data_IF_015498845870
#
_entry.id   IF_015498845870
#
_cell.length_a   1.000
_cell.length_b   1.000
_cell.length_c   1.000
_cell.angle_alpha   90.00
_cell.angle_beta   90.00
_cell.angle_gamma   90.00
#
_symmetry.space_group_name_H-M   'P 1'
#
loop_
_entity.id
_entity.type
_entity.pdbx_description
1 polymer ?
#
# COMPACT_ATOMS: atom_id res chain seq x y z
N UNK A 1 -1.96 -9.99 -48.22
CA UNK A 1 -3.25 -10.09 -49.16
C UNK A 1 -2.86 -10.77 -50.45
N UNK A 2 -1.84 -12.02 -49.88
CA UNK A 2 -1.21 -12.05 -51.44
C UNK A 2 -1.41 -14.31 -51.01
N UNK A 3 -2.22 -14.13 -50.21
CA UNK A 3 -2.23 -16.04 -49.70
C UNK A 3 -4.05 -16.22 -50.42
N UNK A 4 -5.03 -15.31 -50.43
CA UNK A 4 -6.44 -15.63 -51.19
C UNK A 4 -6.36 -15.46 -52.81
N UNK A 5 -5.30 -15.07 -53.00
CA UNK A 5 -4.97 -14.85 -54.93
C UNK A 5 -4.73 -16.24 -55.42
N UNK A 6 -4.45 -17.00 -54.66
CA UNK A 6 -3.65 -18.46 -55.42
C UNK A 6 -4.58 -19.53 -55.74
N UNK A 7 -5.50 -19.53 -54.93
CA UNK A 7 -6.82 -20.61 -54.49
C UNK A 7 -7.99 -20.19 -55.53
N UNK A 8 -7.52 -19.39 -56.44
CA UNK A 8 -8.99 -19.16 -57.16
C UNK A 8 -9.01 -20.23 -58.85
N UNK A 9 -8.50 -20.98 -58.80
CA UNK A 9 -9.07 -22.00 -60.08
C UNK A 9 -9.59 -23.08 -59.92
N UNK A 10 -9.90 -24.05 -58.92
CA UNK A 10 -9.90 -25.63 -58.53
C UNK A 10 -11.33 -25.85 -57.30
N UNK A 11 -11.82 -25.19 -57.15
CA UNK A 11 -13.64 -25.57 -56.58
C UNK A 11 -14.62 -24.82 -57.45
N UNK A 12 -14.79 -26.05 -58.87
CA UNK A 12 -16.39 -25.98 -58.86
C UNK A 12 -17.04 -26.87 -58.28
N UNK A 13 -18.15 -26.17 -57.65
CA UNK A 13 -19.04 -26.69 -56.38
C UNK A 13 -19.61 -28.01 -56.64
N UNK A 14 -19.99 -28.76 -58.08
CA UNK A 14 -20.71 -29.54 -58.77
C UNK A 14 -19.47 -31.60 -58.73
N UNK A 15 -18.45 -31.21 -57.99
CA UNK A 15 -17.64 -32.74 -57.89
C UNK A 15 -17.56 -33.11 -56.42
N UNK A 16 -18.03 -31.98 -55.35
CA UNK A 16 -17.93 -32.19 -54.13
C UNK A 16 -19.08 -33.53 -53.54
N UNK A 17 -18.39 -34.33 -53.15
CA UNK A 17 -19.17 -35.12 -51.88
C UNK A 17 -19.53 -34.86 -51.14
N UNK A 18 -20.74 -35.35 -50.69
CA UNK A 18 -21.89 -34.88 -49.12
C UNK A 18 -20.36 -34.77 -48.08
N UNK A 19 -19.84 -36.25 -47.86
CA UNK A 19 -18.47 -36.23 -47.27
C UNK A 19 -17.76 -34.86 -47.17
N UNK A 20 -16.87 -34.76 -48.33
CA UNK A 20 -16.37 -33.74 -48.84
C UNK A 20 -16.42 -32.20 -48.12
N UNK A 21 -18.12 -31.97 -48.02
CA UNK A 21 -18.53 -30.85 -47.90
C UNK A 21 -18.27 -30.48 -46.18
N UNK A 22 -18.56 -31.95 -45.87
CA UNK A 22 -18.79 -31.83 -43.77
C UNK A 22 -17.55 -31.95 -43.97
N UNK A 23 -16.12 -32.69 -43.83
CA UNK A 23 -14.85 -32.50 -43.50
C UNK A 23 -14.34 -30.85 -43.69
N UNK A 24 -14.65 -30.14 -44.79
CA UNK A 24 -14.77 -28.85 -44.51
C UNK A 24 -15.45 -28.00 -44.03
N UNK A 25 -16.62 -28.45 -43.63
CA UNK A 25 -17.48 -27.67 -42.98
C UNK A 25 -16.75 -27.63 -41.20
N UNK A 26 -16.45 -28.86 -40.82
CA UNK A 26 -15.92 -29.37 -39.79
C UNK A 26 -14.50 -28.63 -39.59
N UNK A 27 -13.63 -28.47 -40.34
CA UNK A 27 -12.47 -27.98 -39.97
C UNK A 27 -12.45 -26.80 -40.25
N UNK A 28 -13.68 -25.99 -40.89
CA UNK A 28 -14.06 -24.67 -40.55
C UNK A 28 -14.26 -24.55 -39.33
N UNK A 29 -15.48 -24.95 -38.78
CA UNK A 29 -16.34 -24.63 -37.40
C UNK A 29 -14.52 -25.03 -36.48
N UNK A 30 -13.67 -26.16 -36.47
CA UNK A 30 -12.44 -25.90 -35.63
C UNK A 30 -11.49 -25.04 -35.65
N UNK A 31 -11.47 -24.43 -36.74
CA UNK A 31 -10.43 -22.97 -37.42
C UNK A 31 -11.13 -22.02 -36.62
N UNK A 32 -13.05 -21.95 -36.98
CA UNK A 32 -13.43 -20.85 -36.34
C UNK A 32 -13.65 -20.75 -34.45
N UNK A 33 -13.74 -21.83 -33.66
CA UNK A 33 -13.50 -22.11 -32.51
C UNK A 33 -12.21 -22.10 -32.02
N UNK A 34 -11.18 -22.26 -32.65
CA UNK A 34 -9.67 -21.94 -31.91
C UNK A 34 -9.52 -20.77 -32.42
N UNK A 35 -9.73 -19.80 -33.53
CA UNK A 35 -9.69 -18.26 -33.39
C UNK A 35 -10.48 -17.70 -32.32
N UNK A 36 -12.04 -18.25 -32.18
CA UNK A 36 -12.80 -17.28 -30.66
C UNK A 36 -11.59 -17.57 -29.72
N UNK A 37 -11.68 -18.56 -29.55
CA UNK A 37 -10.79 -19.02 -28.28
C UNK A 37 -9.39 -18.29 -28.05
N UNK A 38 -8.64 -18.15 -28.80
CA UNK A 38 -7.42 -17.14 -29.26
C UNK A 38 -7.90 -15.76 -28.98
N UNK A 39 -8.90 -15.47 -29.34
CA UNK A 39 -9.13 -13.99 -29.11
C UNK A 39 -9.43 -13.76 -27.61
N UNK A 40 -10.54 -14.79 -27.26
CA UNK A 40 -11.30 -14.68 -25.55
C UNK A 40 -9.60 -14.52 -24.90
N UNK A 41 -8.47 -15.17 -25.31
CA UNK A 41 -7.15 -15.32 -24.47
C UNK A 41 -6.51 -14.16 -24.67
N UNK A 42 -6.39 -13.84 -25.71
CA UNK A 42 -5.69 -12.64 -26.08
C UNK A 42 -6.38 -11.36 -25.25
N UNK A 43 -8.10 -11.31 -25.33
CA UNK A 43 -8.32 -9.79 -24.38
C UNK A 43 -8.04 -9.96 -23.03
N UNK A 44 -8.41 -11.30 -22.46
CA UNK A 44 -8.32 -11.35 -21.62
C UNK A 44 -6.56 -10.93 -21.05
N UNK A 45 -5.32 -11.02 -21.47
CA UNK A 45 -4.25 -10.76 -21.67
C UNK A 45 -4.20 -9.11 -21.84
N UNK A 46 -4.69 -8.96 -22.59
CA UNK A 46 -4.69 -7.23 -22.50
C UNK A 46 -5.19 -6.81 -21.57
N UNK A 47 -6.43 -7.32 -21.04
CA UNK A 47 -6.92 -6.45 -19.69
C UNK A 47 -5.85 -6.51 -18.52
N UNK A 48 -5.11 -7.59 -18.41
CA UNK A 48 -4.35 -7.91 -17.43
C UNK A 48 -3.10 -7.15 -17.46
N UNK A 49 -2.74 -6.55 -19.13
CA UNK A 49 -1.48 -5.78 -19.30
C UNK A 49 -1.91 -4.34 -19.24
N UNK A 50 -3.25 -3.85 -19.25
CA UNK A 50 -3.30 -2.42 -18.69
C UNK A 50 -3.63 -2.33 -17.63
N UNK A 51 -4.27 -3.18 -16.51
CA UNK A 51 -4.12 -3.66 -14.81
C UNK A 51 -3.05 -3.38 -14.66
N UNK A 52 -1.76 -3.96 -15.14
CA UNK A 52 -0.67 -4.15 -14.39
C UNK A 52 0.24 -2.93 -15.07
N UNK A 53 -0.01 -1.95 -16.10
CA UNK A 53 0.31 -0.75 -16.34
C UNK A 53 -0.07 0.48 -15.47
N UNK A 54 -1.61 0.23 -15.37
CA UNK A 54 -1.74 1.27 -14.47
C UNK A 54 -1.05 1.21 -12.55
N UNK A 55 -1.28 -0.08 -12.71
CA UNK A 55 -0.58 -0.13 -11.15
C UNK A 55 0.96 0.53 -11.24
N UNK A 56 1.63 0.42 -12.00
CA UNK A 56 3.22 0.52 -12.45
C UNK A 56 3.16 1.87 -12.48
N UNK A 57 2.31 2.67 -13.29
CA UNK A 57 1.70 4.34 -12.82
C UNK A 57 1.43 5.06 -11.83
N UNK A 58 1.00 4.40 -10.89
CA UNK A 58 0.39 4.31 -9.78
C UNK A 58 1.57 4.13 -8.42
N UNK A 59 2.57 3.43 -8.96
CA UNK A 59 3.79 2.92 -7.96
C UNK A 59 4.66 4.37 -8.26
N UNK A 60 4.81 4.45 -10.03
CA UNK A 60 5.78 5.25 -10.36
C UNK A 60 5.59 6.71 -9.54
N UNK A 61 4.47 7.41 -9.74
CA UNK A 61 3.82 8.41 -9.41
C UNK A 61 4.16 8.26 -7.36
N UNK A 62 3.59 7.18 -6.84
CA UNK A 62 3.80 7.40 -5.30
C UNK A 62 5.59 7.12 -5.21
N UNK A 63 6.39 7.25 -6.04
CA UNK A 63 7.91 6.91 -5.79
C UNK A 63 8.54 8.49 -5.90
N UNK A 64 7.73 8.93 -7.02
CA UNK A 64 7.89 10.13 -7.50
C UNK A 64 7.58 11.52 -6.21
N UNK A 65 6.24 11.06 -5.64
CA UNK A 65 6.01 12.09 -4.40
C UNK A 65 6.69 11.80 -3.44
N UNK A 66 7.43 10.51 -3.09
CA UNK A 66 8.25 9.88 -1.60
C UNK A 66 9.37 11.03 -2.07
N UNK A 67 10.00 10.71 -3.29
CA UNK A 67 11.28 11.38 -3.66
C UNK A 67 11.01 13.22 -3.52
N UNK A 68 10.22 13.42 -4.17
CA UNK A 68 9.99 15.13 -4.23
C UNK A 68 9.94 15.64 -2.32
N UNK A 69 8.61 14.47 -2.14
CA UNK A 69 8.59 15.32 -0.23
C UNK A 69 9.86 14.85 0.36
N UNK A 70 10.41 14.07 -0.17
CA UNK A 70 11.98 13.77 0.89
C UNK A 70 12.73 14.79 0.65
N UNK A 71 13.24 15.65 -0.70
CA UNK A 71 13.72 15.95 -0.57
C UNK A 71 13.14 17.94 -0.15
N UNK A 72 11.84 17.88 0.16
CA UNK A 72 11.35 19.04 0.82
C UNK A 72 11.27 19.15 2.34
N UNK A 73 11.19 17.80 3.13
CA UNK A 73 11.46 18.12 4.62
C UNK A 73 12.95 18.49 5.15
N UNK A 74 13.34 19.50 5.40
CA UNK A 74 14.40 19.63 6.26
C UNK A 74 14.77 18.45 7.47
N UNK A 75 15.54 18.03 7.21
CA UNK A 75 15.92 16.82 8.60
C UNK A 75 15.99 17.78 9.77
N UNK A 76 15.19 17.52 10.64
CA UNK A 76 14.85 18.51 11.60
C UNK A 76 16.57 18.36 12.43
N UNK A 77 17.38 17.77 12.44
CA UNK A 77 18.67 17.48 12.77
C UNK A 77 19.88 18.21 12.08
N UNK A 78 19.67 18.43 10.83
CA UNK A 78 20.55 18.91 10.03
C UNK A 78 21.71 19.95 10.86
N UNK A 79 20.62 21.14 11.26
CA UNK A 79 21.34 22.59 12.03
C UNK A 79 21.21 22.03 13.20
N UNK A 80 21.09 21.17 13.95
CA UNK A 80 21.21 21.03 15.27
C UNK A 80 22.73 20.00 15.86
N UNK A 81 23.22 20.72 16.82
CA UNK A 81 24.51 20.47 17.44
C UNK A 81 24.27 19.00 18.13
N UNK A 82 25.08 18.04 18.14
CA UNK A 82 25.07 16.84 19.00
C UNK A 82 24.12 16.86 20.42
N UNK A 83 24.20 18.04 21.33
CA UNK A 83 23.87 18.19 22.40
C UNK A 83 22.79 18.23 22.71
N UNK A 84 21.90 19.42 21.41
CA UNK A 84 20.62 19.98 20.96
C UNK A 84 19.72 18.22 20.67
N UNK A 85 20.60 17.69 19.79
CA UNK A 85 20.16 16.34 19.31
C UNK A 85 19.57 15.75 20.45
N UNK A 86 20.44 15.41 21.73
CA UNK A 86 20.08 14.53 22.65
C UNK A 86 18.88 15.29 23.52
N UNK A 87 18.74 16.17 23.30
CA UNK A 87 17.76 17.00 23.79
C UNK A 87 16.18 16.98 23.07
N UNK A 88 16.38 16.26 22.08
CA UNK A 88 14.86 15.74 21.55
C UNK A 88 14.44 14.28 21.82
N UNK A 89 13.29 14.79 21.79
CA UNK A 89 12.10 13.18 22.20
C UNK A 89 12.72 12.15 21.26
N UNK A 90 12.64 10.90 22.36
CA UNK A 90 13.37 9.77 21.42
C UNK A 90 12.81 9.40 20.04
N UNK A 91 11.62 9.56 19.82
CA UNK A 91 11.01 9.34 18.62
C UNK A 91 11.28 10.12 17.47
N UNK A 92 11.62 11.63 17.88
CA UNK A 92 11.53 12.70 17.01
C UNK A 92 13.76 12.30 16.39
N UNK A 93 14.15 12.05 17.53
CA UNK A 93 15.70 11.69 17.48
C UNK A 93 16.07 10.36 16.49
N UNK A 94 15.00 9.36 16.57
CA UNK A 94 15.22 8.18 15.80
C UNK A 94 14.29 8.33 14.56
N UNK A 95 14.17 9.48 14.19
CA UNK A 95 13.02 9.50 12.95
C UNK A 95 11.65 8.24 12.93
N UNK A 96 11.23 8.27 14.32
CA UNK A 96 10.49 7.05 14.62
C UNK A 96 9.29 7.98 15.23
N UNK A 97 8.91 8.74 14.56
CA UNK A 97 7.30 9.56 15.45
C UNK A 97 6.13 8.71 16.02
N UNK A 98 6.15 7.43 15.75
CA UNK A 98 5.18 6.41 16.20
C UNK A 98 6.10 5.79 17.30
N UNK A 99 6.76 5.91 17.88
CA UNK A 99 7.75 5.20 18.61
C UNK A 99 7.61 3.68 18.72
N UNK A 100 7.88 3.25 16.83
CA UNK A 100 7.34 1.84 16.93
C UNK A 100 8.91 0.94 17.43
N UNK A 101 8.24 -0.11 18.06
CA UNK A 101 9.45 -1.21 18.47
C UNK A 101 9.85 -2.60 17.14
N UNK A 102 11.01 -2.60 17.37
CA UNK A 102 11.33 -3.64 16.59
C UNK A 102 10.38 -4.86 16.41
N UNK A 103 10.45 -5.36 15.50
CA UNK A 103 9.69 -6.43 14.90
C UNK A 103 10.05 -8.14 16.10
N UNK A 104 9.47 -8.72 16.51
CA UNK A 104 10.01 -9.91 17.68
C UNK A 104 10.15 -10.82 16.80
N UNK A 105 10.19 -11.26 15.53
CA UNK A 105 10.60 -12.33 14.60
C UNK A 105 11.87 -12.00 13.73
N UNK A 106 12.31 -10.58 14.17
CA UNK A 106 13.58 -10.17 13.47
C UNK A 106 13.50 -9.49 12.00
N UNK A 107 12.16 -9.29 11.65
CA UNK A 107 12.19 -9.03 10.54
C UNK A 107 12.00 -7.44 10.52
N UNK A 108 12.69 -6.89 9.54
CA UNK A 108 12.88 -5.20 8.99
C UNK A 108 12.08 -4.39 8.62
N UNK A 109 11.68 -3.20 9.05
CA UNK A 109 10.55 -2.13 8.38
C UNK A 109 11.79 -1.73 7.18
N UNK A 110 10.83 -1.20 6.41
CA UNK A 110 11.10 -0.60 5.16
C UNK A 110 11.61 0.93 5.95
N UNK A 111 13.10 0.93 5.47
CA UNK A 111 13.49 2.29 6.07
C UNK A 111 14.37 2.32 7.31
N UNK A 112 14.16 1.49 7.97
CA UNK A 112 15.15 0.97 9.05
C UNK A 112 16.40 1.00 9.27
N UNK A 113 17.11 1.74 9.71
CA UNK A 113 18.32 1.46 10.07
C UNK A 113 19.31 1.12 10.58
N UNK A 114 18.53 0.73 12.12
CA UNK A 114 18.79 0.32 13.59
C UNK A 114 17.96 0.27 14.22
N UNK A 115 18.07 -0.01 15.77
CA UNK A 115 17.42 0.36 16.77
C UNK A 115 18.01 0.27 17.76
N UNK A 116 18.06 1.66 18.76
CA UNK A 116 18.07 2.37 20.18
C UNK A 116 18.40 0.72 21.36
N UNK A 117 18.79 0.76 22.49
CA UNK A 117 19.28 0.89 23.27
C UNK A 117 17.78 0.20 24.16
N UNK A 118 16.86 0.84 23.59
CA UNK A 118 15.20 0.78 24.48
C UNK A 118 14.21 -0.28 23.42
N UNK A 119 15.03 -0.40 22.52
CA UNK A 119 14.30 -1.75 21.49
C UNK A 119 13.13 -0.51 20.17
N UNK A 120 13.64 0.78 20.46
CA UNK A 120 12.93 1.56 19.61
C UNK A 120 13.92 1.79 18.36
N UNK A 121 13.02 1.44 17.02
CA UNK A 121 13.18 0.93 15.35
C UNK A 121 14.00 2.73 15.22
N UNK A 122 15.11 3.06 14.75
CA UNK A 122 16.00 4.16 13.77
C UNK A 122 15.51 4.27 12.97
N UNK A 123 14.90 4.92 12.06
CA UNK A 123 14.40 4.70 10.79
C UNK A 123 15.60 6.11 9.95
N UNK A 124 15.64 5.51 8.45
CA UNK A 124 16.81 6.57 7.56
C UNK A 124 15.86 8.06 7.69
N UNK A 125 14.30 8.19 7.33
CA UNK A 125 13.55 9.05 7.08
C UNK A 125 12.03 8.93 8.38
N UNK A 126 11.75 9.80 8.19
CA UNK A 126 10.20 9.86 9.11
C UNK A 126 8.87 9.52 8.59
N UNK A 127 9.08 9.60 7.08
CA UNK A 127 8.19 8.65 6.32
C UNK A 127 8.34 7.56 6.22
N UNK A 128 8.88 6.47 6.70
CA UNK A 128 9.69 5.49 6.96
C UNK A 128 8.91 4.85 8.54
N UNK A 129 8.95 5.81 9.22
CA UNK A 129 7.81 5.61 11.04
C UNK A 129 6.38 5.66 10.26
N UNK A 130 5.96 6.70 9.93
CA UNK A 130 4.87 6.70 9.60
C UNK A 130 4.12 5.75 9.13
N UNK A 131 4.70 4.96 7.80
CA UNK A 131 4.12 4.53 7.10
C UNK A 131 3.96 3.26 7.67
N UNK A 132 5.44 2.63 8.53
CA UNK A 132 5.46 1.47 9.66
C UNK A 132 3.99 1.84 10.58
N UNK A 133 3.71 3.01 11.36
CA UNK A 133 2.32 3.23 12.17
C UNK A 133 1.29 2.97 11.81
N UNK A 134 1.05 3.13 10.27
CA UNK A 134 0.05 2.53 9.13
C UNK A 134 0.07 1.51 9.08
N UNK A 135 1.21 0.43 9.09
CA UNK A 135 1.02 -0.83 9.03
C UNK A 135 0.42 -1.44 10.31
N UNK A 136 1.12 -1.32 11.20
CA UNK A 136 0.53 -1.43 12.39
C UNK A 136 -0.80 -1.16 12.42
N UNK A 137 -1.09 -0.18 12.08
CA UNK A 137 -2.98 0.22 12.51
C UNK A 137 -3.83 -0.98 11.69
N UNK A 138 -3.51 -1.14 10.47
CA UNK A 138 -4.16 -1.95 9.36
C UNK A 138 -3.73 -3.58 10.01
N UNK A 139 -2.65 -4.10 10.43
CA UNK A 139 -2.66 -5.24 11.13
C UNK A 139 -3.52 -5.20 12.17
N UNK A 140 -3.34 -4.33 13.26
CA UNK A 140 -4.50 -4.27 14.04
C UNK A 140 -6.07 -4.63 13.74
N UNK A 141 -6.50 -4.10 12.62
CA UNK A 141 -7.40 -4.27 12.06
C UNK A 141 -8.31 -5.64 11.66
N UNK A 142 -7.12 -5.58 10.83
CA UNK A 142 -6.95 -6.58 9.68
C UNK A 142 -6.71 -8.39 10.17
N UNK A 143 -5.70 -8.20 11.17
CA UNK A 143 -5.14 -9.86 11.79
C UNK A 143 -5.75 -9.53 13.06
N UNK A 144 -5.82 -9.12 14.09
CA UNK A 144 -6.42 -9.11 15.38
C UNK A 144 -7.82 -8.57 15.21
N UNK A 145 -8.81 -8.38 14.16
CA UNK A 145 -9.58 -7.65 14.25
C UNK A 145 -10.38 -6.87 15.01
N UNK A 146 -9.52 -5.36 15.21
CA UNK A 146 -9.63 -4.52 16.04
C UNK A 146 -10.71 -3.90 15.59
N UNK A 147 -11.32 -2.91 16.23
CA UNK A 147 -12.70 -2.55 15.13
C UNK A 147 -12.83 -1.04 16.22
N UNK A 148 -12.23 -1.16 17.46
CA UNK A 148 -13.53 0.08 18.49
C UNK A 148 -11.73 0.84 19.33
N UNK A 149 -12.18 2.54 19.41
CA UNK A 149 -10.87 2.68 19.62
C UNK A 149 -10.20 2.28 21.05
N UNK A 150 -10.87 1.77 21.86
CA UNK A 150 -10.65 1.10 22.90
C UNK A 150 -9.77 0.01 22.95
N UNK A 151 -10.20 -0.65 22.14
CA UNK A 151 -9.26 -2.51 22.18
C UNK A 151 -8.17 -1.67 21.14
N UNK A 152 -7.80 -0.70 20.22
CA UNK A 152 -6.62 -0.38 19.39
C UNK A 152 -5.55 0.53 20.40
N UNK A 153 -6.22 1.08 21.33
CA UNK A 153 -5.34 1.81 22.11
C UNK A 153 -5.05 0.57 23.68
N UNK A 154 -5.63 -0.28 23.91
CA UNK A 154 -5.54 -1.14 24.93
C UNK A 154 -4.10 -1.88 24.09
N UNK A 155 -4.44 -2.28 23.28
CA UNK A 155 -3.10 -2.92 22.05
C UNK A 155 -1.91 -2.40 22.30
N UNK A 156 -2.03 -1.19 21.66
CA UNK A 156 -0.80 -0.02 21.62
C UNK A 156 0.31 0.22 22.37
N UNK A 157 -0.59 0.13 23.80
CA UNK A 157 0.15 1.45 25.37
C UNK A 157 -0.52 0.81 25.98
N UNK A 158 0.48 0.18 26.96
CA UNK A 158 0.14 0.01 28.30
C UNK A 158 -0.04 0.93 29.31
N UNK A 159 -0.09 1.98 29.03
CA UNK A 159 0.09 3.85 29.70
C UNK A 159 -0.79 4.43 28.95
N UNK A 160 -1.28 5.54 30.27
CA UNK A 160 -1.89 6.80 29.54
C UNK A 160 -3.54 6.33 29.04
N UNK A 161 -3.73 5.30 28.50
CA UNK A 161 -4.70 4.69 28.01
C UNK A 161 -6.19 5.44 28.07
N UNK A 162 -6.55 5.92 29.06
CA UNK A 162 -7.79 6.88 29.29
C UNK A 162 -7.63 7.93 28.31
N UNK A 163 -6.21 8.49 28.31
CA UNK A 163 -5.94 9.95 27.66
C UNK A 163 -6.30 9.69 26.51
N UNK A 164 -5.19 8.76 26.20
CA UNK A 164 -5.05 8.08 24.55
C UNK A 164 -5.92 7.95 23.83
N UNK A 165 -7.31 7.37 24.59
CA UNK A 165 -8.79 6.70 24.11
C UNK A 165 -9.41 7.87 23.81
N UNK A 166 -9.51 9.07 24.61
CA UNK A 166 -10.31 9.93 24.83
C UNK A 166 -9.65 11.04 23.93
N UNK A 167 -8.20 11.23 23.46
CA UNK A 167 -7.81 12.02 22.30
C UNK A 167 -8.35 11.41 20.95
N UNK A 168 -7.89 10.16 20.84
CA UNK A 168 -8.15 9.71 19.62
C UNK A 168 -9.69 9.61 19.09
N UNK A 169 -10.60 9.27 19.82
CA UNK A 169 -11.94 9.42 19.87
C UNK A 169 -12.32 10.96 19.46
N UNK A 170 -11.87 11.60 20.30
CA UNK A 170 -11.68 13.49 19.84
C UNK A 170 -11.76 13.72 18.03
N UNK A 171 -10.58 12.94 18.04
CA UNK A 171 -10.04 13.38 16.88
C UNK A 171 -10.88 12.78 15.56
N UNK A 172 -11.28 11.01 15.77
CA UNK A 172 -11.98 10.38 15.36
C UNK A 172 -13.59 10.99 15.12
N UNK A 173 -14.03 11.87 16.09
CA UNK A 173 -15.39 12.11 16.15
C UNK A 173 -16.06 11.01 16.51
N UNK A 174 -15.75 9.63 17.43
CA UNK A 174 -16.46 8.45 17.63
C UNK A 174 -16.31 8.50 19.05
N UNK A 175 -16.80 7.89 19.73
CA UNK A 175 -17.07 6.49 20.91
C UNK A 175 -16.01 5.75 21.12
N UNK A 176 -15.90 5.46 22.01
CA UNK A 176 -14.65 4.34 22.89
C UNK A 176 -14.77 3.30 22.33
N UNK A 177 -16.25 2.53 22.16
CA UNK A 177 -16.60 1.26 21.61
C UNK A 177 -17.29 1.46 20.50
N UNK A 178 -17.55 2.34 19.42
CA UNK A 178 -17.90 2.57 18.26
C UNK A 178 -17.48 1.59 17.30
N UNK A 179 -17.82 1.25 16.16
CA UNK A 179 -17.02 0.89 15.49
C UNK A 179 -16.09 1.70 14.81
N UNK A 180 -14.97 1.12 14.20
CA UNK A 180 -13.92 2.26 13.17
C UNK A 180 -13.73 1.69 11.98
N UNK A 181 -13.60 1.75 10.53
CA UNK A 181 -12.59 1.49 9.66
C UNK A 181 -11.33 2.44 9.96
N UNK A 182 -10.25 1.43 10.61
CA UNK A 182 -9.36 2.53 10.77
C UNK A 182 -8.77 2.65 9.81
N UNK A 183 -8.73 1.38 8.50
CA UNK A 183 -8.17 1.70 6.85
C UNK A 183 -8.61 2.60 5.84
N UNK A 184 -9.49 2.95 6.63
CA UNK A 184 -10.86 4.29 5.69
C UNK A 184 -9.78 5.54 6.52
N UNK A 185 -9.76 5.60 7.57
CA UNK A 185 -9.31 6.83 8.09
C UNK A 185 -7.86 7.10 8.51
N UNK A 186 -6.86 5.86 8.06
CA UNK A 186 -5.53 5.64 8.25
C UNK A 186 -4.58 6.94 8.50
N UNK A 187 -4.83 7.93 7.55
CA UNK A 187 -4.28 9.01 7.90
C UNK A 187 -4.70 10.36 8.83
N UNK A 188 -5.79 10.38 9.75
CA UNK A 188 -6.07 10.53 10.59
C UNK A 188 -5.54 9.71 12.12
N UNK A 189 -5.74 7.96 12.03
CA UNK A 189 -5.13 7.71 13.00
C UNK A 189 -3.30 7.72 13.10
N UNK A 190 -2.69 7.38 12.02
CA UNK A 190 -1.16 7.53 12.14
C UNK A 190 -1.20 9.28 12.62
N UNK A 191 -1.70 10.26 12.30
CA UNK A 191 -1.63 11.50 13.01
C UNK A 191 -2.12 11.50 14.52
N UNK A 192 -2.70 10.24 15.07
CA UNK A 192 -3.50 10.49 16.33
C UNK A 192 -2.19 9.67 17.13
N UNK A 193 -1.74 8.59 16.50
CA UNK A 193 -0.20 8.08 17.10
C UNK A 193 0.85 8.93 16.95
N UNK A 194 1.06 9.91 16.32
CA UNK A 194 1.88 10.81 16.22
C UNK A 194 1.81 11.50 17.33
N UNK A 195 0.90 12.06 17.39
CA UNK A 195 0.15 13.53 18.14
C UNK A 195 0.92 13.01 19.91
N UNK A 196 0.44 11.61 19.94
CA UNK A 196 0.41 11.07 21.49
C UNK A 196 1.82 10.63 21.66
N UNK A 197 2.31 10.40 20.99
CA UNK A 197 3.96 9.52 21.61
C UNK A 197 4.97 10.71 21.46
N UNK A 198 5.11 11.71 20.19
CA UNK A 198 5.95 12.87 20.12
C UNK A 198 5.00 14.10 21.06
N UNK A 199 4.39 14.41 20.92
CA UNK A 199 3.72 15.68 21.27
C UNK A 199 2.79 16.20 20.32
N UNK A 200 1.77 17.38 20.16
CA UNK A 200 1.44 18.29 18.56
C UNK A 200 3.14 18.96 18.87
N UNK A 201 3.91 19.91 19.18
CA UNK A 201 4.74 20.71 18.98
C UNK A 201 5.46 19.72 17.71
N UNK A 202 5.43 18.60 17.84
CA UNK A 202 6.14 17.60 17.07
C UNK A 202 5.23 17.24 15.43
N UNK A 203 4.26 16.76 15.84
CA UNK A 203 3.14 16.54 15.41
C UNK A 203 2.78 17.96 14.24
N UNK A 204 2.74 19.16 14.63
CA UNK A 204 3.02 20.37 13.40
C UNK A 204 3.58 20.45 13.17
N UNK A 205 5.03 19.77 12.74
CA UNK A 205 6.16 20.33 11.91
C UNK A 205 5.91 19.08 11.19
N UNK A 206 4.51 18.14 11.03
CA UNK A 206 4.42 17.11 9.83
C UNK A 206 3.15 17.23 8.63
N UNK A 207 4.12 17.55 7.70
CA UNK A 207 2.98 18.36 6.93
C UNK A 207 2.09 17.05 6.54
N UNK A 208 0.76 17.37 6.83
CA UNK A 208 -0.64 16.99 6.36
C UNK A 208 -0.43 16.05 4.84
N UNK A 209 0.04 16.12 3.75
CA UNK A 209 0.30 15.81 2.89
C UNK A 209 1.41 14.61 3.32
N UNK A 210 2.29 14.22 4.32
CA UNK A 210 2.97 13.07 4.48
C UNK A 210 2.70 12.04 4.95
N UNK A 211 1.35 12.56 5.95
CA UNK A 211 0.20 11.13 6.61
C UNK A 211 -0.54 10.48 5.79
N UNK A 212 -1.20 11.54 4.26
CA UNK A 212 -1.52 10.63 3.07
C UNK A 212 -0.56 9.73 2.62
N UNK A 213 0.13 10.56 2.45
CA UNK A 213 1.46 9.45 1.45
C UNK A 213 2.06 8.26 2.25
N UNK A 214 2.17 7.83 3.44
CA UNK A 214 2.44 7.01 4.18
C UNK A 214 1.33 6.31 4.58
N UNK A 215 0.01 6.72 4.81
CA UNK A 215 -0.83 6.02 4.59
C UNK A 215 -1.37 4.83 3.08
N UNK A 216 -1.32 5.56 2.29
CA UNK A 216 -0.76 5.08 0.94
C UNK A 216 0.49 4.00 0.90
N UNK A 217 1.21 4.56 1.32
CA UNK A 217 2.49 3.34 1.15
C UNK A 217 1.95 1.92 1.80
N UNK A 218 1.52 2.05 3.11
CA UNK A 218 0.77 1.46 4.02
C UNK A 218 0.11 0.14 3.15
N UNK A 219 -0.93 0.76 2.96
CA UNK A 219 -1.90 -0.11 2.56
C UNK A 219 -1.61 -0.79 1.16
N UNK A 220 -0.49 -0.11 0.55
CA UNK A 220 0.24 -0.49 -0.27
C UNK A 220 1.13 -2.38 -0.12
N UNK A 221 1.66 -1.95 0.81
CA UNK A 221 2.29 -3.01 1.32
C UNK A 221 1.08 -4.11 1.91
N UNK A 222 0.21 -3.25 3.16
CA UNK A 222 0.00 -4.58 3.77
C UNK A 222 -0.94 -5.32 2.38
N UNK A 223 -1.57 -5.01 1.41
CA UNK A 223 -1.81 -6.30 0.20
C UNK A 223 -0.95 -6.97 -0.03
N UNK A 224 0.20 -6.35 -0.60
CA UNK A 224 1.19 -7.75 -0.89
C UNK A 224 1.58 -8.56 0.23
N UNK A 225 1.34 -8.45 1.15
CA UNK A 225 2.19 -9.39 2.35
C UNK A 225 1.04 -9.58 3.27
N UNK A 226 -0.02 -9.59 3.49
CA UNK A 226 -1.58 -9.84 3.78
C UNK A 226 -2.47 -11.35 2.99
#
# INVERSE_FOLDING_TARGET
>A
MKIFDRLKPVLTLKTLSAASVAAIALSMCHLYGTNVCLHDVLSKKDAQIANLQSELKKTKAAKEIVKTQVRYVPAIHASLTPNERLRLPTGVRNNNLGNIKELENGDKFVGQIGVDKEGFVIFSDRIFSLRAAGLVALNYQHRHKIQTVRKFVERYTKTDRAEYTAYMCSVLKVKPDDKVDFSARLPEVIKCLVTFEVGHKWQAMVPNQLYKVSARLARYDHRRNG
#
